data_IF_507435035623
#
_entry.id   IF_507435035623
#
_cell.length_a   1.000
_cell.length_b   1.000
_cell.length_c   1.000
_cell.angle_alpha   90.00
_cell.angle_beta   90.00
_cell.angle_gamma   90.00
#
_symmetry.space_group_name_H-M   'P 1'
#
loop_
_entity.id
_entity.type
_entity.pdbx_description
1 polymer ?
#
# COMPACT_ATOMS: atom_id res chain seq x y z
N UNK A 1 -38.24 24.28 16.38
CA UNK A 1 -38.77 25.54 16.05
C UNK A 1 -39.52 25.99 17.37
N UNK A 2 -39.17 24.87 18.05
CA UNK A 2 -39.87 25.68 20.09
C UNK A 2 -39.08 26.86 20.80
N UNK A 3 -37.86 26.80 21.01
CA UNK A 3 -37.09 28.19 20.97
C UNK A 3 -37.34 29.61 20.09
N UNK A 4 -37.36 29.50 18.40
CA UNK A 4 -38.08 30.47 17.94
C UNK A 4 -39.59 31.06 18.41
N UNK A 5 -40.42 30.11 18.16
CA UNK A 5 -42.08 30.57 18.91
C UNK A 5 -41.63 31.19 20.14
N UNK A 6 -40.82 30.88 20.64
CA UNK A 6 -41.00 31.44 22.46
C UNK A 6 -40.18 32.71 22.23
N UNK A 7 -39.17 32.95 21.57
CA UNK A 7 -38.34 34.12 21.48
C UNK A 7 -39.34 35.35 20.05
N UNK A 8 -40.22 34.84 19.89
CA UNK A 8 -41.11 35.71 19.13
C UNK A 8 -42.23 36.32 20.11
N UNK A 9 -42.84 35.15 21.26
CA UNK A 9 -43.32 35.84 21.94
C UNK A 9 -43.47 36.42 22.96
N UNK A 10 -41.99 36.27 23.48
CA UNK A 10 -41.25 37.47 24.38
C UNK A 10 -41.27 38.43 23.88
N UNK A 11 -40.91 39.21 22.01
CA UNK A 11 -40.27 40.06 21.52
C UNK A 11 -41.31 40.72 21.00
N UNK A 12 -42.64 40.06 20.93
CA UNK A 12 -43.90 40.51 20.12
C UNK A 12 -45.22 40.81 20.91
N UNK A 13 -45.73 39.60 21.93
CA UNK A 13 -46.60 39.18 22.81
C UNK A 13 -46.33 39.86 24.34
N UNK A 14 -44.67 40.01 24.53
CA UNK A 14 -44.00 40.67 25.85
C UNK A 14 -44.80 39.57 27.22
N UNK A 15 -44.69 38.86 26.69
CA UNK A 15 -44.66 37.04 27.53
C UNK A 15 -43.03 36.81 27.61
N UNK A 16 -43.01 36.27 29.08
CA UNK A 16 -41.97 36.10 29.80
C UNK A 16 -41.68 34.26 29.01
N UNK A 17 -40.48 34.23 28.62
CA UNK A 17 -40.06 32.96 28.50
C UNK A 17 -40.00 31.45 29.94
N UNK A 18 -40.74 30.58 29.46
CA UNK A 18 -40.93 29.27 30.23
C UNK A 18 -39.64 28.39 29.89
N UNK A 19 -38.58 28.06 30.09
CA UNK A 19 -37.83 27.45 30.28
C UNK A 19 -37.77 26.06 30.36
N UNK A 20 -39.31 25.86 31.14
CA UNK A 20 -39.55 24.20 31.05
C UNK A 20 -40.77 24.22 30.15
N UNK A 21 -41.39 25.13 29.71
CA UNK A 21 -42.06 24.69 28.29
C UNK A 21 -41.67 24.94 27.19
N UNK A 22 -40.33 25.40 27.02
CA UNK A 22 -39.43 25.19 25.48
C UNK A 22 -38.68 24.17 25.79
N UNK A 23 -38.19 23.21 27.16
CA UNK A 23 -37.63 22.46 27.31
C UNK A 23 -38.22 20.78 26.94
N UNK A 24 -39.66 20.71 27.22
CA UNK A 24 -41.05 19.72 27.15
C UNK A 24 -41.19 19.65 25.74
N UNK A 25 -41.10 20.87 25.28
CA UNK A 25 -41.61 20.95 24.16
C UNK A 25 -40.55 20.37 22.85
N UNK A 26 -38.91 20.79 23.67
CA UNK A 26 -38.29 20.36 22.39
C UNK A 26 -38.01 18.73 22.73
N UNK A 27 -37.63 18.01 23.94
CA UNK A 27 -38.11 17.24 24.17
C UNK A 27 -39.27 16.06 23.70
N UNK A 28 -40.54 16.40 23.34
CA UNK A 28 -41.44 15.65 23.07
C UNK A 28 -41.38 15.55 21.24
N UNK A 29 -40.61 16.80 20.56
CA UNK A 29 -40.43 16.88 19.27
C UNK A 29 -39.03 15.73 19.28
N UNK A 30 -38.25 16.04 19.93
CA UNK A 30 -36.95 14.92 19.89
C UNK A 30 -37.85 13.63 19.91
N UNK A 31 -38.88 13.11 20.26
CA UNK A 31 -38.85 11.52 20.83
C UNK A 31 -40.00 11.40 19.56
N UNK A 32 -40.73 12.90 18.88
CA UNK A 32 -41.58 12.32 17.59
C UNK A 32 -40.32 11.85 16.86
N UNK A 33 -39.30 12.64 16.55
CA UNK A 33 -38.50 12.75 14.94
C UNK A 33 -37.20 11.47 15.18
N UNK A 34 -37.17 10.87 16.86
CA UNK A 34 -36.15 9.99 16.82
C UNK A 34 -36.46 8.29 15.99
N UNK A 35 -37.73 8.23 15.99
CA UNK A 35 -37.83 6.90 14.73
C UNK A 35 -37.79 6.94 13.53
N UNK A 36 -37.79 8.11 13.35
CA UNK A 36 -37.62 8.90 11.66
C UNK A 36 -35.88 8.93 11.16
N UNK A 37 -35.18 8.84 12.13
CA UNK A 37 -33.96 9.30 12.37
C UNK A 37 -32.87 8.11 12.15
N UNK A 38 -32.76 7.15 10.97
CA UNK A 38 -31.95 5.91 11.57
C UNK A 38 -30.11 6.61 12.15
N UNK A 39 -29.88 5.64 13.15
CA UNK A 39 -28.48 6.13 13.88
C UNK A 39 -28.41 5.22 14.74
N UNK A 40 -26.67 5.39 15.01
CA UNK A 40 -26.46 4.69 16.45
C UNK A 40 -25.52 5.57 16.92
N UNK A 41 -25.66 4.64 18.72
CA UNK A 41 -25.11 5.76 19.30
C UNK A 41 -23.77 5.15 19.32
N UNK A 42 -22.85 5.95 20.15
CA UNK A 42 -21.37 6.06 20.49
C UNK A 42 -20.93 5.94 21.84
N UNK A 43 -20.45 5.10 22.75
CA UNK A 43 -20.54 5.38 23.77
C UNK A 43 -21.47 5.34 25.28
N UNK A 44 -21.35 5.08 26.58
CA UNK A 44 -22.17 4.99 27.77
C UNK A 44 -22.38 6.96 27.52
N UNK A 45 -21.72 7.76 27.19
CA UNK A 45 -22.19 9.55 27.45
C UNK A 45 -23.37 9.92 26.74
N UNK A 46 -23.42 8.98 25.34
CA UNK A 46 -24.24 9.37 24.40
C UNK A 46 -25.74 8.62 24.72
N UNK A 47 -25.45 7.52 24.87
CA UNK A 47 -26.39 6.51 25.68
C UNK A 47 -27.52 7.14 26.44
N UNK A 48 -26.28 7.54 27.66
CA UNK A 48 -27.32 8.43 28.81
C UNK A 48 -27.97 9.43 28.48
N UNK A 49 -27.43 10.58 27.32
CA UNK A 49 -28.29 11.52 26.82
C UNK A 49 -29.30 11.59 26.36
N UNK A 50 -29.52 10.07 25.24
CA UNK A 50 -30.58 9.72 24.79
C UNK A 50 -31.56 9.17 25.62
N UNK A 51 -31.48 8.59 26.56
CA UNK A 51 -32.18 7.78 27.55
C UNK A 51 -32.86 9.14 28.45
N UNK A 52 -32.14 10.34 28.71
CA UNK A 52 -32.27 11.27 29.51
C UNK A 52 -33.34 12.26 28.31
N UNK A 53 -33.23 11.64 27.30
CA UNK A 53 -34.04 12.67 26.37
C UNK A 53 -35.29 11.72 26.18
N UNK A 54 -35.33 10.60 26.87
CA UNK A 54 -36.42 9.66 26.66
C UNK A 54 -36.28 9.07 24.95
N UNK A 55 -35.48 8.89 24.46
CA UNK A 55 -35.33 8.13 23.44
C UNK A 55 -34.71 6.98 23.75
N UNK A 56 -34.99 5.81 22.72
CA UNK A 56 -34.05 4.75 23.17
C UNK A 56 -32.99 4.55 22.13
N UNK A 57 -31.96 4.29 22.84
CA UNK A 57 -30.80 4.06 22.20
C UNK A 57 -30.61 2.55 21.26
N UNK A 58 -30.12 2.90 19.83
CA UNK A 58 -29.54 1.66 18.85
C UNK A 58 -28.44 1.56 19.39
N UNK A 59 -28.27 0.46 20.50
CA UNK A 59 -26.62 0.03 20.50
C UNK A 59 -25.79 -0.18 19.08
N UNK A 60 -24.91 -0.34 18.90
CA UNK A 60 -24.15 -0.71 17.69
C UNK A 60 -23.64 -1.99 17.78
N UNK A 61 -24.27 -3.01 16.86
CA UNK A 61 -23.36 -4.00 17.58
C UNK A 61 -21.86 -4.27 17.50
N UNK A 62 -21.43 -4.29 18.28
CA UNK A 62 -19.58 -4.72 18.00
C UNK A 62 -19.67 -5.94 17.46
N UNK A 63 -19.18 -5.76 16.12
CA UNK A 63 -18.36 -6.87 14.96
C UNK A 63 -17.26 -7.22 15.97
N UNK A 64 -17.53 -8.26 16.29
CA UNK A 64 -15.90 -9.11 16.94
C UNK A 64 -15.04 -8.67 16.10
N UNK A 65 -13.37 -8.39 16.95
CA UNK A 65 -12.50 -8.01 16.05
C UNK A 65 -11.87 -9.38 15.02
N UNK A 66 -11.43 -9.51 13.96
CA UNK A 66 -11.02 -10.56 13.54
C UNK A 66 -9.71 -10.74 13.19
N UNK A 67 -8.46 -11.37 14.01
CA UNK A 67 -7.23 -11.62 13.28
C UNK A 67 -7.32 -11.64 12.35
N UNK A 68 -6.22 -11.15 11.63
CA UNK A 68 -5.89 -10.95 10.61
C UNK A 68 -4.47 -11.53 10.31
N UNK A 69 -4.26 -13.18 10.41
CA UNK A 69 -2.88 -13.79 9.95
C UNK A 69 -2.43 -13.82 8.39
N UNK A 70 -1.44 -13.65 8.48
CA UNK A 70 -0.78 -14.21 7.20
C UNK A 70 -0.16 -15.04 7.18
N UNK A 71 -0.09 -16.43 6.46
CA UNK A 71 0.34 -17.83 6.02
C UNK A 71 0.80 -18.22 4.79
N UNK A 72 2.26 -18.26 5.26
CA UNK A 72 2.66 -19.20 4.02
C UNK A 72 2.04 -20.06 2.62
N UNK A 73 2.26 -20.50 1.72
CA UNK A 73 1.96 -20.77 1.05
C UNK A 73 2.05 -22.39 0.73
N UNK A 74 1.40 -23.12 0.55
CA UNK A 74 2.21 -24.85 0.75
C UNK A 74 3.18 -24.45 -0.80
N UNK A 75 4.15 -25.71 -0.74
CA UNK A 75 5.05 -25.87 -1.82
C UNK A 75 4.61 -26.61 -2.95
N UNK A 76 4.80 -25.87 -4.13
CA UNK A 76 5.74 -25.13 -4.59
C UNK A 76 5.67 -24.14 -4.96
N UNK A 77 4.37 -23.38 -4.31
CA UNK A 77 3.46 -22.06 -4.21
C UNK A 77 4.53 -21.05 -3.72
N UNK A 78 5.14 -20.07 -4.92
CA UNK A 78 5.49 -18.71 -4.16
C UNK A 78 4.46 -17.90 -4.30
N UNK A 79 4.11 -16.60 -2.49
CA UNK A 79 2.92 -15.99 -2.86
C UNK A 79 2.98 -14.56 -3.05
N UNK A 80 2.61 -14.03 -4.11
CA UNK A 80 2.37 -12.81 -4.34
C UNK A 80 1.63 -12.19 -3.83
N UNK A 81 2.45 -10.68 -2.97
CA UNK A 81 1.11 -9.87 -2.25
C UNK A 81 1.53 -8.47 -2.85
N UNK A 82 0.05 -7.65 -3.52
CA UNK A 82 0.64 -6.57 -4.29
C UNK A 82 -0.49 -5.22 -3.59
N UNK A 83 0.45 -4.38 -3.83
CA UNK A 83 -0.55 -3.15 -3.46
C UNK A 83 -0.33 -2.11 -4.51
N UNK A 84 -1.33 -1.18 -4.19
CA UNK A 84 -1.21 0.20 -5.06
C UNK A 84 -2.18 1.25 -4.19
N UNK A 85 -0.75 2.67 -4.25
CA UNK A 85 -1.03 3.79 -3.49
C UNK A 85 -1.56 4.74 -4.73
N UNK A 86 -3.05 5.55 -4.33
CA UNK A 86 -2.78 7.07 -4.83
C UNK A 86 -2.98 7.68 -3.49
N UNK A 87 -2.27 9.31 -4.08
CA UNK A 87 -2.08 10.48 -3.22
C UNK A 87 -3.57 10.98 -3.89
N UNK A 88 -5.01 11.11 -3.78
CA UNK A 88 -5.58 11.98 -4.38
C UNK A 88 -6.14 11.29 -5.72
N UNK A 89 -7.22 10.64 -5.98
CA UNK A 89 -7.92 10.02 -7.10
C UNK A 89 -8.84 11.03 -7.95
N UNK A 90 -7.75 11.38 -9.38
CA UNK A 90 -6.74 10.54 -9.72
C UNK A 90 -5.53 11.76 -8.96
N UNK A 91 -4.48 10.99 -9.06
CA UNK A 91 -3.12 12.12 -8.13
C UNK A 91 -1.83 10.94 -8.22
N UNK A 92 -0.71 11.98 -7.64
CA UNK A 92 0.55 10.84 -7.42
C UNK A 92 0.39 9.39 -6.76
N UNK A 93 0.55 8.68 -7.98
CA UNK A 93 0.48 6.85 -7.58
C UNK A 93 1.65 6.26 -7.65
N UNK A 94 1.53 5.41 -7.00
CA UNK A 94 2.58 4.39 -7.12
C UNK A 94 1.97 2.86 -6.74
N UNK A 95 2.82 1.56 -7.09
CA UNK A 95 2.35 0.20 -7.07
C UNK A 95 3.54 -0.38 -5.96
N UNK A 96 3.31 -1.56 -5.54
CA UNK A 96 3.99 -2.21 -5.31
C UNK A 96 4.09 -3.79 -4.88
N UNK A 97 4.93 -4.76 -4.84
CA UNK A 97 4.65 -5.99 -4.54
C UNK A 97 5.91 -6.79 -3.84
N UNK A 98 5.34 -7.99 -3.23
CA UNK A 98 6.78 -8.79 -2.48
C UNK A 98 6.24 -10.55 -2.19
N UNK A 99 7.38 -11.01 -2.70
CA UNK A 99 6.96 -12.19 -2.81
C UNK A 99 7.58 -12.97 -1.67
N UNK A 100 6.98 -14.66 -1.36
CA UNK A 100 7.90 -14.84 -0.36
C UNK A 100 7.39 -16.56 -0.75
N UNK A 101 8.28 -17.55 -0.46
CA UNK A 101 8.28 -18.71 -0.55
C UNK A 101 7.33 -19.47 0.46
N UNK A 102 7.09 -20.97 0.30
CA UNK A 102 6.31 -21.66 1.57
C UNK A 102 6.53 -22.05 2.46
N UNK A 103 8.10 -21.47 2.83
CA UNK A 103 8.41 -21.45 4.11
C UNK A 103 8.69 -20.15 5.02
N UNK A 104 7.54 -19.00 4.22
CA UNK A 104 7.53 -17.84 4.52
C UNK A 104 8.40 -16.64 4.45
N UNK A 105 9.86 -17.16 3.52
CA UNK A 105 10.61 -16.04 3.83
C UNK A 105 10.69 -15.26 2.65
N UNK A 106 11.05 -14.17 2.73
CA UNK A 106 10.77 -12.92 1.23
C UNK A 106 12.14 -13.39 0.80
N UNK A 107 11.56 -13.70 -0.65
CA UNK A 107 12.46 -14.22 -1.87
C UNK A 107 12.48 -12.43 -2.93
N UNK A 108 11.54 -12.00 -2.56
CA UNK A 108 11.74 -11.15 -3.63
C UNK A 108 11.19 -9.80 -3.28
N UNK A 109 11.30 -8.17 -3.75
CA UNK A 109 9.84 -7.48 -4.13
C UNK A 109 10.20 -6.21 -5.08
N UNK A 110 9.21 -5.53 -4.97
CA UNK A 110 9.31 -4.30 -5.97
C UNK A 110 8.26 -3.27 -6.01
N UNK A 111 8.94 -2.12 -6.15
CA UNK A 111 8.28 -0.59 -5.33
C UNK A 111 8.24 0.02 -7.41
N UNK A 112 7.39 0.60 -8.03
CA UNK A 112 7.55 1.70 -8.87
C UNK A 112 6.44 2.61 -8.82
N UNK A 113 7.17 3.73 -9.10
CA UNK A 113 6.40 5.33 -9.09
C UNK A 113 5.71 5.53 -10.40
N UNK A 114 4.39 5.72 -9.94
CA UNK A 114 3.37 5.41 -11.63
C UNK A 114 2.58 6.68 -12.12
N UNK A 115 3.54 7.91 -11.19
CA UNK A 115 2.82 9.06 -11.92
C UNK A 115 1.48 9.82 -11.29
N UNK A 116 0.75 10.56 -12.17
CA UNK A 116 -0.64 10.69 -11.87
C UNK A 116 -1.28 9.99 -12.22
N UNK A 117 -2.26 8.74 -11.44
CA UNK A 117 -3.05 7.96 -11.96
C UNK A 117 -3.95 8.00 -10.82
N UNK A 118 -5.33 7.01 -11.08
CA UNK A 118 -5.84 6.16 -10.55
C UNK A 118 -5.50 4.54 -9.37
N UNK A 119 -6.42 4.84 -8.16
CA UNK A 119 -6.31 4.12 -7.54
C UNK A 119 -6.23 2.52 -7.76
N UNK A 120 -7.32 2.31 -9.33
CA UNK A 120 -7.59 1.07 -9.79
C UNK A 120 -6.44 0.92 -10.92
N UNK A 121 -5.48 1.69 -11.63
CA UNK A 121 -4.69 1.43 -12.21
C UNK A 121 -3.34 1.48 -11.44
N UNK A 122 -2.81 1.77 -10.13
CA UNK A 122 -2.29 1.15 -9.59
C UNK A 122 -2.45 0.09 -9.17
N UNK A 123 -3.00 -0.41 -8.13
CA UNK A 123 -3.49 -1.42 -8.21
C UNK A 123 -3.13 -2.83 -9.02
N UNK A 124 -3.71 -2.53 -10.07
CA UNK A 124 -3.53 -3.07 -11.56
C UNK A 124 -2.56 -3.73 -11.99
N UNK A 125 -1.74 -1.90 -11.89
CA UNK A 125 -0.44 -2.45 -12.42
C UNK A 125 0.42 -2.90 -11.21
N UNK A 126 0.46 -2.61 -10.21
CA UNK A 126 1.09 -3.62 -9.29
C UNK A 126 1.07 -5.57 -9.52
N UNK A 127 -0.25 -5.51 -9.85
CA UNK A 127 -0.26 -7.07 -10.26
C UNK A 127 0.02 -7.37 -10.87
N UNK A 128 -0.01 -6.51 -12.39
CA UNK A 128 0.98 -7.09 -13.88
C UNK A 128 2.16 -6.90 -13.43
N UNK A 129 3.16 -5.93 -13.04
CA UNK A 129 4.38 -6.22 -12.42
C UNK A 129 4.66 -6.97 -12.04
N UNK A 130 3.58 -7.95 -11.17
CA UNK A 130 4.51 -8.67 -10.14
C UNK A 130 4.31 -10.16 -11.14
N UNK A 131 3.64 -10.15 -12.00
CA UNK A 131 3.64 -11.63 -12.57
C UNK A 131 4.61 -11.34 -13.66
N UNK A 132 4.66 -10.23 -13.85
CA UNK A 132 5.75 -9.95 -15.20
C UNK A 132 7.07 -10.87 -14.55
N UNK A 133 7.37 -9.96 -13.20
CA UNK A 133 8.86 -10.79 -12.30
C UNK A 133 8.39 -12.07 -12.64
N UNK A 134 7.31 -12.58 -11.65
CA UNK A 134 6.99 -14.02 -11.64
C UNK A 134 7.68 -15.14 -12.38
N UNK A 135 6.92 -14.78 -13.69
CA UNK A 135 7.12 -15.15 -14.78
C UNK A 135 9.18 -15.29 -15.57
N UNK A 136 9.26 -13.90 -15.08
CA UNK A 136 10.98 -13.76 -15.36
C UNK A 136 12.04 -15.11 -14.57
N UNK A 137 11.37 -14.92 -13.05
CA UNK A 137 12.45 -15.76 -12.20
C UNK A 137 12.07 -17.08 -12.57
N UNK A 138 11.10 -17.39 -13.85
CA UNK A 138 10.27 -18.79 -13.89
C UNK A 138 9.93 -19.33 -12.53
N UNK A 139 9.32 -18.59 -12.02
CA UNK A 139 8.08 -18.97 -10.69
C UNK A 139 6.92 -19.54 -11.23
N UNK A 140 6.36 -20.85 -11.66
CA UNK A 140 5.81 -21.31 -12.43
C UNK A 140 4.37 -21.67 -11.31
N UNK A 141 4.47 -21.34 -10.01
CA UNK A 141 3.53 -21.66 -9.14
C UNK A 141 3.09 -20.27 -8.49
N UNK A 142 2.19 -19.54 -8.54
CA UNK A 142 2.27 -18.40 -8.41
C UNK A 142 0.77 -17.90 -7.52
N UNK A 143 0.52 -17.66 -6.19
CA UNK A 143 -0.61 -17.08 -5.53
C UNK A 143 -0.56 -15.99 -5.26
N UNK A 144 -1.24 -15.42 -6.20
CA UNK A 144 -1.81 -14.10 -6.19
C UNK A 144 -2.62 -13.49 -4.82
N UNK A 145 -2.12 -12.75 -3.93
CA UNK A 145 -2.94 -11.86 -2.89
C UNK A 145 -3.36 -10.92 -2.89
N UNK A 146 -4.12 -9.37 -3.37
CA UNK A 146 -4.38 -8.36 -3.50
C UNK A 146 -5.86 -8.14 -2.65
N UNK A 147 -5.70 -7.00 -1.71
CA UNK A 147 -6.86 -6.41 -1.12
C UNK A 147 -7.65 -5.38 -2.08
N UNK A 148 -7.47 -5.38 -3.23
CA UNK A 148 -8.49 -4.88 -4.49
C UNK A 148 -9.62 -6.17 -5.01
N UNK A 149 -10.56 -6.12 -4.34
CA UNK A 149 -11.37 -7.19 -5.08
C UNK A 149 -11.97 -6.94 -6.65
N UNK A 150 -11.71 -5.20 -6.87
CA UNK A 150 -11.93 -5.30 -8.24
C UNK A 150 -11.05 -5.51 -9.37
N UNK A 151 -10.00 -5.39 -8.75
CA UNK A 151 -8.76 -6.09 -10.11
C UNK A 151 -8.74 -7.73 -9.78
N UNK A 152 -8.97 -8.10 -8.63
CA UNK A 152 -9.53 -9.66 -8.91
C UNK A 152 -10.16 -10.04 -9.96
N UNK A 153 -11.49 -9.34 -9.68
CA UNK A 153 -12.72 -9.96 -10.64
C UNK A 153 -12.31 -9.48 -12.32
N UNK A 154 -11.48 -8.58 -12.25
CA UNK A 154 -11.14 -8.68 -14.06
C UNK A 154 -10.01 -9.41 -14.10
N UNK A 155 -8.88 -10.00 -13.51
CA UNK A 155 -9.10 -11.56 -13.89
C UNK A 155 -9.64 -12.47 -13.93
N UNK A 156 -10.56 -12.77 -13.31
CA UNK A 156 -11.57 -13.89 -14.07
C UNK A 156 -12.58 -13.60 -14.98
N UNK A 157 -13.01 -12.25 -15.14
CA UNK A 157 -13.12 -11.91 -16.21
C UNK A 157 -12.98 -11.83 -17.59
N UNK A 158 -13.70 -12.62 -18.39
CA UNK A 158 -13.13 -13.16 -20.18
C UNK A 158 -13.49 -12.04 -21.09
N UNK A 159 -14.36 -10.91 -20.35
CA UNK A 159 -14.68 -9.65 -20.94
C UNK A 159 -14.17 -8.03 -20.79
N UNK A 160 -13.60 -8.04 -19.50
CA UNK A 160 -12.73 -6.97 -19.20
C UNK A 160 -11.61 -6.67 -20.18
N UNK A 161 -11.04 -5.33 -20.46
CA UNK A 161 -10.22 -4.53 -20.66
C UNK A 161 -10.01 -3.45 -19.61
N UNK A 162 -8.93 -3.06 -19.76
CA UNK A 162 -8.30 -2.48 -18.73
C UNK A 162 -7.82 -1.09 -19.89
N UNK A 163 -8.07 0.21 -18.58
CA UNK A 163 -7.24 1.60 -19.75
C UNK A 163 -6.53 1.32 -20.84
N UNK A 164 -6.51 2.02 -21.86
CA UNK A 164 -5.57 1.74 -23.26
C UNK A 164 -4.07 1.52 -22.41
N UNK A 165 -3.52 2.72 -21.81
CA UNK A 165 -2.20 2.77 -21.40
C UNK A 165 -1.52 1.36 -21.22
N UNK A 166 -2.41 0.28 -20.06
CA UNK A 166 -2.01 -1.06 -19.61
C UNK A 166 -2.60 -2.04 -20.86
N UNK A 167 -3.09 -2.23 -21.59
CA UNK A 167 -3.44 -3.18 -22.83
C UNK A 167 -2.38 -3.45 -23.14
N UNK A 168 -1.55 -3.38 -23.69
CA UNK A 168 -0.24 -4.27 -24.09
C UNK A 168 0.57 -4.98 -22.77
N UNK A 169 0.34 -4.79 -21.73
CA UNK A 169 0.81 -5.29 -20.61
C UNK A 169 0.00 -6.22 -19.97
N UNK A 170 -1.25 -5.80 -20.27
CA UNK A 170 -2.53 -6.82 -19.30
C UNK A 170 -2.51 -7.96 -20.80
N UNK A 171 -2.29 -7.82 -21.56
CA UNK A 171 -2.32 -9.00 -22.48
C UNK A 171 -1.41 -9.92 -22.27
N UNK A 172 -0.27 -9.29 -21.91
CA UNK A 172 0.88 -10.14 -21.75
C UNK A 172 1.19 -10.79 -20.69
N UNK A 173 0.68 -10.16 -19.60
CA UNK A 173 0.17 -10.72 -18.39
C UNK A 173 -0.80 -12.08 -18.17
N UNK A 174 -1.84 -12.10 -18.87
CA UNK A 174 -2.81 -13.05 -19.19
C UNK A 174 -1.99 -13.98 -19.82
N UNK A 175 -1.42 -13.48 -21.14
CA UNK A 175 -0.61 -14.58 -21.49
C UNK A 175 -0.02 -15.86 -20.50
N UNK A 176 1.30 -14.85 -20.03
CA UNK A 176 2.09 -15.39 -18.78
C UNK A 176 1.32 -15.97 -17.80
N UNK A 177 0.07 -15.69 -16.84
CA UNK A 177 -0.54 -16.67 -16.03
C UNK A 177 -1.06 -17.87 -16.82
N UNK A 178 -1.77 -17.69 -18.20
CA UNK A 178 -2.29 -19.08 -18.44
C UNK A 178 -0.54 -20.21 -18.90
N UNK A 179 0.46 -19.83 -18.86
CA UNK A 179 1.85 -20.92 -18.57
C UNK A 179 2.17 -21.30 -17.42
N UNK A 180 1.54 -20.67 -16.45
CA UNK A 180 1.74 -20.69 -15.00
C UNK A 180 0.56 -21.64 -14.21
N UNK A 181 1.02 -22.17 -13.09
CA UNK A 181 -0.10 -22.28 -12.05
C UNK A 181 -0.42 -21.12 -11.66
N UNK A 182 -1.60 -21.09 -11.56
CA UNK A 182 -2.08 -19.60 -10.92
C UNK A 182 -3.38 -19.23 -10.04
N UNK A 183 -2.88 -18.91 -9.17
CA UNK A 183 -4.19 -19.15 -7.71
C UNK A 183 -4.04 -17.44 -7.26
N UNK A 184 -5.34 -16.64 -7.62
CA UNK A 184 -5.71 -15.98 -6.81
C UNK A 184 -6.90 -15.43 -6.04
N UNK A 185 -6.93 -14.58 -4.77
CA UNK A 185 -7.83 -14.49 -3.85
C UNK A 185 -7.48 -13.28 -2.87
N UNK A 186 -8.63 -12.57 -2.63
CA UNK A 186 -8.45 -11.46 -1.44
C UNK A 186 -7.53 -11.51 -0.42
N UNK A 187 -6.83 -10.44 0.34
CA UNK A 187 -6.82 -10.26 1.44
C UNK A 187 -7.23 -9.38 2.38
N UNK A 188 -6.98 -9.21 3.72
CA UNK A 188 -7.63 -7.75 4.09
C UNK A 188 -5.97 -6.96 4.42
N UNK A 189 -6.65 -5.67 4.63
CA UNK A 189 -5.57 -4.58 4.33
C UNK A 189 -4.66 -4.95 5.65
N UNK A 190 -5.09 -5.31 6.99
CA UNK A 190 -3.90 -6.04 7.87
C UNK A 190 -3.14 -6.90 7.71
N UNK A 191 -3.52 -7.43 6.80
CA UNK A 191 -2.73 -8.83 6.26
C UNK A 191 -1.97 -8.57 4.94
N UNK A 192 -1.99 -7.14 4.42
CA UNK A 192 -0.89 -7.15 3.04
C UNK A 192 0.07 -5.75 3.68
N UNK A 193 -0.16 -5.49 4.88
CA UNK A 193 0.44 -4.43 5.13
C UNK A 193 1.98 -3.97 4.46
N UNK A 194 3.09 -5.07 3.79
CA UNK A 194 4.49 -5.10 3.54
C UNK A 194 3.84 -4.78 1.88
N UNK A 195 2.94 -5.39 1.36
CA UNK A 195 2.63 -4.48 0.06
C UNK A 195 1.99 -3.19 -0.18
N UNK A 196 1.73 -2.87 0.97
CA UNK A 196 0.92 -1.59 1.50
C UNK A 196 2.44 -1.02 1.41
N UNK A 197 3.32 -0.96 2.08
CA UNK A 197 4.84 -0.41 2.46
C UNK A 197 5.54 -0.10 1.36
N UNK A 198 5.39 -1.13 0.71
CA UNK A 198 6.15 -1.46 -0.86
C UNK A 198 5.45 -0.09 -1.61
N UNK A 199 4.13 -0.10 -2.21
CA UNK A 199 3.58 0.96 -2.59
C UNK A 199 3.93 2.49 -1.98
N UNK A 200 3.70 2.66 -0.95
CA UNK A 200 4.02 3.64 -0.35
C UNK A 200 5.83 3.90 -0.51
N UNK A 201 6.85 3.37 -1.01
CA UNK A 201 8.18 3.21 -1.09
C UNK A 201 7.92 4.27 -2.47
N UNK A 202 7.42 3.88 -3.27
CA UNK A 202 7.42 4.36 -4.56
C UNK A 202 7.00 5.79 -4.98
N UNK A 203 6.52 6.18 -3.86
CA UNK A 203 5.90 7.95 -3.34
C UNK A 203 6.89 8.64 -2.49
N UNK A 204 8.24 7.85 -2.95
CA UNK A 204 9.37 8.64 -1.76
C UNK A 204 9.20 9.13 -0.25
N UNK A 205 9.68 7.56 0.07
CA UNK A 205 9.65 7.34 2.14
C UNK A 205 11.18 6.82 1.79
N UNK A 206 12.16 7.88 1.79
CA UNK A 206 13.83 7.14 1.57
C UNK A 206 13.77 6.26 3.09
N UNK A 207 13.03 6.66 4.29
CA UNK A 207 12.98 6.12 5.70
C UNK A 207 12.18 4.81 5.46
N UNK A 208 11.48 4.15 4.22
CA UNK A 208 11.10 2.89 4.57
C UNK A 208 11.99 2.05 3.41
N UNK A 209 12.73 2.76 2.56
CA UNK A 209 13.99 2.11 1.70
C UNK A 209 15.11 0.84 2.83
N UNK A 210 15.70 1.55 3.50
CA UNK A 210 16.16 0.78 4.81
C UNK A 210 15.38 -0.43 5.12
N UNK A 211 14.21 -0.37 5.74
CA UNK A 211 13.27 -0.75 6.14
C UNK A 211 13.09 -2.61 5.51
N UNK A 212 12.69 -1.99 3.97
CA UNK A 212 13.06 -3.28 2.98
C UNK A 212 14.25 -3.82 3.06
N UNK A 213 15.45 -3.13 2.81
CA UNK A 213 16.74 -4.20 3.12
C UNK A 213 16.92 -4.75 3.58
N UNK A 214 16.22 -4.55 4.65
CA UNK A 214 16.00 -5.45 6.26
C UNK A 214 15.50 -6.68 5.81
N UNK A 215 14.25 -6.60 5.29
CA UNK A 215 13.38 -7.66 5.15
C UNK A 215 14.45 -9.34 5.22
N UNK A 216 14.11 -10.43 6.29
CA UNK A 216 15.02 -11.33 6.51
C UNK A 216 15.13 -12.15 4.73
N UNK A 217 16.22 -12.86 4.60
CA UNK A 217 16.15 -13.82 3.40
C UNK A 217 16.05 -13.11 1.83
N UNK A 218 15.47 -11.73 1.53
CA UNK A 218 15.48 -11.15 0.55
C UNK A 218 16.70 -11.34 0.08
N UNK A 219 16.11 -11.54 -1.28
CA UNK A 219 17.48 -11.49 -2.23
C UNK A 219 17.45 -10.92 -3.49
N UNK A 220 16.23 -10.45 -3.82
CA UNK A 220 15.84 -9.86 -5.23
C UNK A 220 14.86 -8.77 -4.68
N UNK A 221 15.58 -7.33 -5.51
CA UNK A 221 14.76 -5.97 -4.92
C UNK A 221 14.90 -4.71 -6.50
N UNK A 222 13.74 -5.02 -6.63
CA UNK A 222 13.81 -3.66 -7.76
C UNK A 222 13.17 -2.69 -7.79
N UNK A 223 13.78 -1.64 -7.25
CA UNK A 223 13.55 -0.18 -7.14
C UNK A 223 13.74 1.25 -7.91
N UNK A 224 13.64 0.39 -9.30
CA UNK A 224 14.12 1.19 -10.48
C UNK A 224 12.97 2.32 -10.60
N UNK A 225 13.06 3.69 -10.98
CA UNK A 225 12.24 4.79 -11.63
C UNK A 225 11.69 5.32 -10.16
N UNK A 226 12.31 5.10 -9.21
CA UNK A 226 12.00 5.82 -8.06
C UNK A 226 13.30 7.23 -7.02
N UNK A 227 12.75 7.89 -6.96
CA UNK A 227 13.48 9.00 -6.46
C UNK A 227 14.15 8.98 -5.20
N UNK A 228 14.83 8.41 -5.06
CA UNK A 228 15.27 7.76 -3.80
C UNK A 228 17.03 8.65 -3.42
N UNK A 229 16.80 9.58 -2.28
CA UNK A 229 17.46 10.33 -1.87
C UNK A 229 18.86 9.52 -0.89
N UNK A 230 19.80 8.47 -1.48
CA UNK A 230 19.80 7.27 -0.87
C UNK A 230 21.31 7.87 0.20
N UNK A 231 21.74 9.00 -0.12
CA UNK A 231 22.93 9.16 0.35
C UNK A 231 22.88 9.98 2.24
N UNK A 232 22.25 10.50 2.41
CA UNK A 232 21.78 10.50 3.86
C UNK A 232 21.25 9.76 5.19
N UNK A 233 21.10 8.84 4.32
CA UNK A 233 20.45 7.44 5.07
C UNK A 233 22.02 6.05 5.22
N UNK A 234 22.67 6.31 4.10
CA UNK A 234 22.94 5.25 4.03
C UNK A 234 24.68 5.33 5.06
N UNK A 235 24.95 6.56 5.22
CA UNK A 235 25.98 7.11 6.60
C UNK A 235 25.57 6.95 7.51
N UNK A 236 24.79 6.79 8.47
CA UNK A 236 24.29 6.53 9.59
C UNK A 236 23.89 5.36 10.24
N UNK A 237 23.83 3.81 9.25
CA UNK A 237 23.46 2.56 9.63
C UNK A 237 24.57 1.54 10.21
N UNK A 238 24.09 0.81 10.90
CA UNK A 238 24.57 -0.51 11.51
C UNK A 238 24.53 -1.42 9.96
N UNK A 239 25.48 -1.64 9.50
CA UNK A 239 25.20 -1.93 7.51
C UNK A 239 25.28 -3.58 8.11
N UNK A 240 25.45 -4.08 8.98
CA UNK A 240 25.37 -5.62 9.69
C UNK A 240 23.86 -6.19 9.50
N UNK A 241 22.66 -5.39 9.33
CA UNK A 241 21.10 -5.68 9.65
C UNK A 241 20.26 -5.97 8.25
N UNK A 242 21.55 -5.36 6.70
CA UNK A 242 20.68 -5.52 5.92
C UNK A 242 20.65 -7.58 5.28
N UNK A 243 20.06 -7.31 4.22
CA UNK A 243 19.63 -9.03 3.79
C UNK A 243 21.18 -8.66 2.58
N UNK A 244 21.56 -10.18 2.64
CA UNK A 244 22.33 -10.62 1.71
C UNK A 244 21.51 -10.99 0.45
N UNK A 245 21.69 -9.82 -0.73
CA UNK A 245 20.87 -9.98 -2.04
C UNK A 245 21.66 -10.61 -3.43
N UNK A 246 20.98 -11.43 -3.74
CA UNK A 246 21.51 -11.70 -5.18
C UNK A 246 21.28 -10.73 -6.41
N UNK A 247 20.48 -9.92 -6.56
CA UNK A 247 19.87 -9.13 -7.49
C UNK A 247 19.19 -7.46 -6.96
N UNK A 248 19.66 -6.33 -7.64
CA UNK A 248 19.61 -5.02 -7.18
C UNK A 248 19.73 -4.19 -8.63
N UNK A 249 18.36 -3.98 -8.41
CA UNK A 249 17.90 -2.96 -9.42
C UNK A 249 17.59 -1.30 -8.94
N UNK A 250 18.24 -0.27 -8.94
CA UNK A 250 18.37 0.79 -8.78
C UNK A 250 18.85 1.83 -9.83
N UNK A 251 18.39 1.36 -11.44
CA UNK A 251 18.41 2.55 -12.56
C UNK A 251 17.69 3.43 -11.90
N UNK A 252 17.25 4.79 -12.84
CA UNK A 252 16.93 6.07 -12.36
C UNK A 252 16.50 6.25 -11.36
N UNK A 253 17.58 6.45 -10.64
CA UNK A 253 16.83 6.33 -9.03
C UNK A 253 17.26 7.58 -8.56
N UNK A 254 17.70 8.92 -9.11
CA UNK A 254 18.33 10.40 -8.86
C UNK A 254 19.75 9.51 -7.71
N UNK A 255 20.41 8.42 -7.86
CA UNK A 255 21.37 8.41 -6.94
C UNK A 255 22.74 9.12 -7.48
N UNK A 256 23.65 9.70 -7.15
CA UNK A 256 24.68 10.57 -7.04
C UNK A 256 26.50 10.09 -6.80
N UNK A 257 25.97 9.56 -5.63
CA UNK A 257 27.08 8.80 -5.45
C UNK A 257 26.83 7.24 -4.73
N UNK A 258 27.96 6.02 -5.17
CA UNK A 258 27.44 5.06 -4.71
C UNK A 258 27.28 4.83 -3.21
N UNK A 259 26.23 3.57 -2.88
CA UNK A 259 25.91 3.98 -1.59
C UNK A 259 26.41 2.54 -0.89
N UNK A 260 27.06 3.17 0.36
CA UNK A 260 27.83 2.44 0.94
C UNK A 260 27.74 0.48 1.60
N UNK A 261 26.41 0.55 1.52
CA UNK A 261 25.98 -0.60 1.91
C UNK A 261 26.39 -1.97 0.92
N UNK A 262 26.91 -1.63 -0.62
CA UNK A 262 27.21 -2.55 -1.28
C UNK A 262 28.39 -3.18 -1.06
N UNK A 263 28.97 -2.25 -0.20
CA UNK A 263 30.53 -3.01 -0.01
C UNK A 263 29.94 -4.20 0.99
N UNK A 264 28.92 -4.57 1.50
CA UNK A 264 28.78 -5.51 2.25
C UNK A 264 27.63 -6.63 1.34
N UNK A 265 28.00 -6.70 0.70
CA UNK A 265 26.66 -7.27 -0.16
C UNK A 265 27.64 -8.63 -1.17
N UNK A 266 28.14 -9.69 -0.37
CA UNK A 266 29.17 -10.35 -1.18
C UNK A 266 28.26 -11.65 -2.34
N UNK A 267 27.19 -11.21 -1.83
CA UNK A 267 26.45 -12.74 -2.51
C UNK A 267 25.71 -11.97 -3.81
N UNK A 268 25.72 -10.45 -4.05
CA UNK A 268 25.23 -9.88 -5.37
C UNK A 268 26.06 -9.97 -6.72
N UNK A 269 24.88 -10.50 -7.18
CA UNK A 269 25.58 -10.96 -9.10
C UNK A 269 24.75 -10.06 -9.68
N UNK A 270 24.20 -9.00 -9.61
CA UNK A 270 23.64 -8.27 -10.42
C UNK A 270 23.29 -6.97 -9.49
N UNK A 271 23.34 -5.80 -10.44
CA UNK A 271 23.53 -4.91 -9.98
C UNK A 271 23.33 -3.80 -10.93
N UNK A 272 22.44 -2.80 -11.37
CA UNK A 272 22.27 -2.26 -12.35
C UNK A 272 22.02 -0.46 -11.60
N UNK A 273 22.65 0.48 -11.90
CA UNK A 273 22.66 1.67 -11.29
C UNK A 273 22.51 2.76 -12.62
N UNK A 274 22.36 2.37 -13.90
CA UNK A 274 22.35 3.14 -15.01
C UNK A 274 20.99 4.21 -14.77
N UNK A 275 21.42 5.18 -15.56
CA UNK A 275 20.43 6.58 -15.32
C UNK A 275 20.37 6.97 -14.83
N UNK A 276 21.54 6.90 -13.41
CA UNK A 276 21.64 8.13 -12.17
C UNK A 276 22.75 9.18 -12.32
N UNK A 277 22.90 9.73 -11.39
CA UNK A 277 23.12 11.34 -11.79
C UNK A 277 24.51 11.13 -11.37
N UNK A 278 25.16 9.61 -10.95
CA UNK A 278 26.62 9.36 -10.50
C UNK A 278 27.96 9.84 -11.26
N UNK A 279 28.88 10.63 -10.55
CA UNK A 279 30.00 11.40 -11.21
C UNK A 279 31.07 10.75 -10.64
N UNK A 280 32.41 11.05 -11.15
CA UNK A 280 34.00 10.70 -10.09
C UNK A 280 34.06 9.28 -10.54
N UNK A 281 35.09 8.63 -9.80
CA UNK A 281 35.70 7.41 -9.99
C UNK A 281 35.13 6.33 -9.34
N UNK A 282 34.50 4.81 -9.80
CA UNK A 282 34.26 4.11 -9.52
C UNK A 282 35.18 2.99 -8.12
N UNK A 283 34.76 3.45 -7.06
CA UNK A 283 35.36 2.87 -5.61
C UNK A 283 36.09 1.80 -6.23
N UNK A 284 37.17 1.72 -5.67
CA UNK A 284 38.36 0.29 -5.63
C UNK A 284 37.36 -0.83 -5.16
N UNK A 285 36.66 -0.99 -4.09
CA UNK A 285 35.99 -1.91 -3.84
C UNK A 285 35.35 -2.43 -4.31
N UNK A 286 34.87 -1.88 -5.39
CA UNK A 286 33.69 -2.73 -6.28
C UNK A 286 34.58 -3.29 -7.46
N UNK A 287 35.46 -2.97 -7.66
CA UNK A 287 36.59 -3.92 -8.88
C UNK A 287 36.76 -5.07 -8.25
N UNK A 288 36.50 -5.08 -6.91
CA UNK A 288 36.94 -6.54 -6.40
C UNK A 288 35.52 -7.67 -6.38
N UNK A 289 34.49 -6.84 -6.52
CA UNK A 289 33.22 -7.55 -7.19
C UNK A 289 33.37 -8.41 -8.50
N UNK A 290 34.00 -9.37 -8.39
CA UNK A 290 34.34 -10.30 -9.75
C UNK A 290 33.17 -11.33 -10.03
N UNK A 291 31.92 -10.98 -9.47
CA UNK A 291 30.69 -11.24 -9.98
C UNK A 291 29.48 -10.86 -10.20
N UNK A 292 29.39 -9.84 -10.07
CA UNK A 292 28.63 -8.86 -10.18
C UNK A 292 28.80 -8.20 -12.32
N UNK A 293 27.34 -8.52 -12.39
CA UNK A 293 27.29 -8.16 -14.14
C UNK A 293 26.84 -6.72 -13.46
N UNK A 294 27.60 -5.58 -13.95
CA UNK A 294 27.43 -4.23 -13.39
C UNK A 294 26.84 -3.38 -14.76
N UNK A 295 25.17 -3.05 -14.48
CA UNK A 295 25.12 -2.07 -15.27
C UNK A 295 24.78 -0.60 -14.84
N UNK A 296 25.88 0.14 -15.37
CA UNK A 296 26.39 1.43 -14.90
C UNK A 296 26.85 2.18 -16.60
N UNK A 297 25.47 3.11 -16.41
CA UNK A 297 25.55 4.74 -17.64
C UNK A 297 25.94 5.67 -16.82
N UNK A 298 27.07 6.28 -16.78
CA UNK A 298 27.44 7.70 -16.06
C UNK A 298 28.83 7.87 -16.61
N UNK A 299 29.27 9.57 -16.71
CA UNK A 299 30.78 9.77 -16.85
C UNK A 299 31.64 9.67 -16.01
N UNK A 300 32.62 8.17 -15.82
CA UNK A 300 33.48 8.03 -15.18
C UNK A 300 34.66 8.20 -15.29
N UNK A 301 35.97 8.57 -15.00
CA UNK A 301 37.05 8.91 -15.46
C UNK A 301 38.11 8.26 -14.87
#
# INVERSE_FOLDING_TARGET
MAIWKTRNRLRFDDKPPSLMRVFRSTKAWLRFAAPHMPGHSSGILDNNLLIGLGIQPTSRSHTASRLVLWHPPVSPWVKLNTDGLVKGNPGPAACGGVFRDSTGHYIGGFCHGLGNQTAFFAELMGVILGIDYAFQFGWRYIWLKSDSISVLACLTSSSFSPPWPLRIAWLNCLSRIRLMSFYCCHVLREGNTVADRMANLGLASSSLFLKFLKLPNLKWVDLSDNNLDLITETRTMNVSSISRLEYLELSLCNIREFPNFLRYQDTLFYLNLSGNGMHGQVPKWMWNTSRVLFGVHGHFS
#
